data_IF_070265522845
#
_entry.id   IF_070265522845
#
_cell.length_a   1.000
_cell.length_b   1.000
_cell.length_c   1.000
_cell.angle_alpha   90.00
_cell.angle_beta   90.00
_cell.angle_gamma   90.00
#
_symmetry.space_group_name_H-M   'P 1'
#
loop_
_entity.id
_entity.type
_entity.pdbx_description
1 polymer ?
#
# COMPACT_ATOMS: atom_id res chain seq x y z
N UNK A 1 -14.20 -38.65 25.89
CA UNK A 1 -13.50 -38.02 24.58
C UNK A 1 -14.62 -36.79 24.15
N UNK A 2 -15.60 -36.91 24.50
CA UNK A 2 -16.56 -35.32 24.00
C UNK A 2 -16.17 -34.43 24.44
N UNK A 3 -16.06 -34.19 26.10
CA UNK A 3 -15.20 -33.20 27.03
C UNK A 3 -13.95 -32.05 26.30
N UNK A 4 -13.30 -33.28 25.86
CA UNK A 4 -11.84 -33.07 25.56
C UNK A 4 -11.77 -32.55 24.18
N UNK A 5 -12.70 -33.00 23.32
CA UNK A 5 -13.04 -32.08 21.85
C UNK A 5 -13.55 -31.10 21.87
N UNK A 6 -14.65 -31.30 22.88
CA UNK A 6 -14.92 -29.38 22.67
C UNK A 6 -14.19 -28.21 23.66
N UNK A 7 -13.58 -28.51 24.50
CA UNK A 7 -12.01 -28.13 25.00
C UNK A 7 -10.81 -27.73 23.67
N UNK A 8 -11.08 -28.97 22.75
CA UNK A 8 -9.71 -28.56 22.04
C UNK A 8 -10.34 -27.27 21.00
N UNK A 9 -11.91 -27.71 20.46
CA UNK A 9 -12.59 -26.77 19.68
C UNK A 9 -12.76 -25.34 20.09
N UNK A 10 -12.47 -25.05 21.21
CA UNK A 10 -12.78 -23.79 22.18
C UNK A 10 -11.18 -23.03 21.79
N UNK A 11 -10.36 -23.90 22.47
CA UNK A 11 -8.52 -23.12 21.98
C UNK A 11 -8.59 -23.19 20.64
N UNK A 12 -8.93 -23.34 19.96
CA UNK A 12 -8.75 -22.97 18.44
C UNK A 12 -9.55 -22.07 17.76
N UNK A 13 -10.53 -21.76 18.58
CA UNK A 13 -11.84 -20.57 18.14
C UNK A 13 -11.03 -19.42 18.87
N UNK A 14 -10.31 -19.38 20.15
CA UNK A 14 -9.50 -18.47 20.83
C UNK A 14 -8.52 -18.23 19.32
N UNK A 15 -7.65 -18.92 19.07
CA UNK A 15 -6.38 -18.72 18.47
C UNK A 15 -6.62 -18.45 17.17
N UNK A 16 -7.86 -18.40 16.45
CA UNK A 16 -8.31 -18.03 15.22
C UNK A 16 -8.85 -16.74 15.42
N UNK A 17 -9.72 -16.07 16.25
CA UNK A 17 -10.22 -14.84 16.89
C UNK A 17 -8.84 -14.60 16.83
N UNK A 18 -8.22 -14.49 17.89
CA UNK A 18 -6.77 -13.37 18.32
C UNK A 18 -5.84 -13.12 16.96
N UNK A 19 -5.63 -14.51 16.06
CA UNK A 19 -4.90 -13.88 14.61
C UNK A 19 -6.26 -12.66 13.76
N UNK A 20 -7.09 -13.12 14.23
CA UNK A 20 -8.40 -12.44 12.95
C UNK A 20 -8.15 -11.07 13.73
N UNK A 21 -8.18 -10.51 14.79
CA UNK A 21 -7.96 -9.31 15.56
C UNK A 21 -6.72 -8.65 15.31
N UNK A 22 -5.37 -9.30 15.51
CA UNK A 22 -4.20 -8.72 15.30
C UNK A 22 -4.35 -8.19 13.55
N UNK A 23 -4.43 -8.98 12.66
CA UNK A 23 -4.17 -8.95 11.04
C UNK A 23 -5.57 -7.79 11.10
N UNK A 24 -6.78 -8.10 11.50
CA UNK A 24 -7.25 -6.60 11.95
C UNK A 24 -6.63 -5.21 11.41
N UNK A 25 -6.28 -5.07 13.19
CA UNK A 25 -5.89 -4.09 13.55
C UNK A 25 -4.27 -3.94 12.74
N UNK A 26 -3.51 -4.76 12.63
CA UNK A 26 -2.26 -4.23 10.90
C UNK A 26 -2.55 -3.76 10.33
N UNK A 27 -3.94 -4.43 9.55
CA UNK A 27 -4.63 -3.94 8.19
C UNK A 27 -5.14 -2.46 8.66
N UNK A 28 -5.89 -2.18 9.54
CA UNK A 28 -6.83 -0.96 9.02
C UNK A 28 -5.97 0.19 10.12
N UNK A 29 -5.30 -0.30 11.30
CA UNK A 29 -4.90 0.86 12.34
C UNK A 29 -3.20 1.50 12.12
N UNK A 30 -2.35 0.39 11.01
CA UNK A 30 -1.17 1.13 10.93
C UNK A 30 -1.19 1.62 9.50
N UNK A 31 -2.35 1.35 8.47
CA UNK A 31 -2.30 2.42 7.02
C UNK A 31 -2.95 3.86 7.50
N UNK A 32 -4.09 4.02 8.12
CA UNK A 32 -4.61 5.13 8.99
C UNK A 32 -3.50 6.01 9.59
N UNK A 33 -2.46 5.43 10.19
CA UNK A 33 -1.68 6.07 11.25
C UNK A 33 -0.12 6.77 10.94
N UNK A 34 -0.16 6.12 10.00
CA UNK A 34 0.76 6.62 8.33
C UNK A 34 0.06 7.64 7.95
N UNK A 35 -1.29 7.40 6.82
CA UNK A 35 -2.02 8.73 6.10
C UNK A 35 -1.35 9.78 7.26
N UNK A 36 -2.28 9.69 8.91
CA UNK A 36 -2.11 10.90 9.37
C UNK A 36 -0.71 11.54 10.21
N UNK A 37 0.07 10.60 9.45
CA UNK A 37 1.82 11.03 9.94
C UNK A 37 1.91 11.99 8.63
N UNK A 38 1.45 11.26 6.96
CA UNK A 38 1.79 12.37 5.73
C UNK A 38 1.43 13.37 5.82
N UNK A 39 0.58 13.45 6.13
CA UNK A 39 -0.99 14.59 6.25
C UNK A 39 -0.11 15.90 7.20
N UNK A 40 0.49 15.39 8.59
CA UNK A 40 0.92 16.72 8.84
C UNK A 40 2.43 16.96 8.58
N UNK A 41 2.85 16.13 7.61
CA UNK A 41 4.01 16.62 6.11
C UNK A 41 3.45 16.83 5.59
N UNK A 42 2.35 17.53 5.39
CA UNK A 42 1.83 18.27 3.78
C UNK A 42 1.67 17.59 2.88
N UNK A 43 2.11 16.00 2.91
CA UNK A 43 1.85 15.45 2.09
C UNK A 43 0.34 14.32 1.84
N UNK A 44 -0.61 15.07 1.07
CA UNK A 44 -2.30 14.31 1.13
C UNK A 44 -2.34 12.92 0.17
N UNK A 45 -1.48 11.95 0.27
CA UNK A 45 -1.34 10.88 -0.50
C UNK A 45 -2.57 10.47 -0.53
N UNK A 46 -2.65 9.41 -1.39
CA UNK A 46 -3.75 8.52 -2.04
C UNK A 46 -4.33 8.06 -1.25
N UNK A 47 -5.93 7.73 -0.93
CA UNK A 47 -6.39 7.19 -0.42
C UNK A 47 -6.15 5.51 -0.13
N UNK A 48 -5.97 4.82 1.15
CA UNK A 48 -5.81 3.68 1.27
C UNK A 48 -6.47 2.64 0.33
N UNK A 49 -6.13 1.62 -0.38
CA UNK A 49 -6.54 0.59 -1.01
C UNK A 49 -5.84 -0.88 0.05
N UNK A 50 -7.47 -1.15 0.24
CA UNK A 50 -7.06 -2.67 1.06
C UNK A 50 -6.29 -3.81 0.18
N UNK A 51 -5.51 -4.42 0.71
CA UNK A 51 -4.58 -5.51 -0.44
C UNK A 51 -3.82 -5.60 -1.34
N UNK A 52 -4.55 -4.90 -2.38
CA UNK A 52 -3.50 -3.99 -3.58
C UNK A 52 -2.93 -2.67 -3.67
N UNK A 53 -3.16 -2.31 -2.70
CA UNK A 53 -2.84 -0.65 -2.52
C UNK A 53 -3.12 0.42 -3.99
N UNK A 54 -1.79 0.75 -4.35
CA UNK A 54 -1.75 1.07 -5.69
C UNK A 54 -1.04 0.26 -6.81
N UNK A 55 -0.61 -0.82 -6.55
CA UNK A 55 0.07 -1.91 -7.20
C UNK A 55 -0.63 -1.87 -9.15
N UNK A 56 -2.13 -1.97 -9.02
CA UNK A 56 -2.84 -1.94 -10.51
C UNK A 56 -2.32 -0.46 -10.92
N UNK A 57 -2.32 0.49 -10.43
CA UNK A 57 -2.34 1.88 -11.00
C UNK A 57 -0.83 1.78 -10.96
N UNK A 58 0.05 1.60 -10.35
CA UNK A 58 1.94 1.20 -10.81
C UNK A 58 1.65 0.83 -11.94
N UNK A 59 1.00 -0.81 -12.49
CA UNK A 59 1.30 -1.41 -13.78
C UNK A 59 0.70 -0.69 -14.81
N UNK A 60 -0.03 0.33 -14.43
CA UNK A 60 -1.11 1.08 -15.90
C UNK A 60 -0.22 1.77 -16.29
N UNK A 61 0.43 2.59 -15.11
CA UNK A 61 1.11 3.85 -15.48
C UNK A 61 3.03 3.31 -16.42
N UNK A 62 2.89 2.49 -15.86
CA UNK A 62 4.22 1.65 -16.19
C UNK A 62 3.97 1.15 -18.16
N UNK A 63 2.40 0.32 -17.97
CA UNK A 63 2.46 0.20 -19.26
C UNK A 63 2.43 1.33 -20.39
N UNK A 64 1.88 2.23 -19.87
CA UNK A 64 1.22 3.36 -20.90
C UNK A 64 2.46 4.61 -21.26
N UNK A 65 3.42 4.34 -20.45
CA UNK A 65 5.07 4.97 -20.85
C UNK A 65 5.31 3.93 -21.23
N UNK A 66 5.39 3.25 -21.36
CA UNK A 66 6.22 1.92 -22.23
C UNK A 66 5.70 1.96 -23.69
N UNK A 67 4.19 1.72 -23.78
CA UNK A 67 3.52 1.96 -24.89
C UNK A 67 3.75 3.58 -26.00
N UNK A 68 4.07 3.98 -25.30
CA UNK A 68 4.46 6.32 -26.77
C UNK A 68 5.88 5.74 -26.96
N UNK A 69 6.09 6.59 -28.28
CA UNK A 69 7.03 6.54 -28.18
C UNK A 69 7.68 7.24 -27.64
N UNK A 70 9.23 7.48 -27.34
CA UNK A 70 10.20 8.59 -26.43
C UNK A 70 10.92 9.56 -27.21
N UNK A 71 11.15 10.27 -27.25
CA UNK A 71 12.47 10.94 -27.91
C UNK A 71 13.79 10.63 -27.06
N UNK A 72 14.41 10.89 -28.39
CA UNK A 72 16.11 10.22 -27.73
C UNK A 72 16.47 11.70 -26.91
N UNK A 73 16.25 11.28 -25.76
CA UNK A 73 16.36 12.90 -24.68
C UNK A 73 17.16 12.09 -23.22
N UNK A 74 17.75 12.78 -22.47
CA UNK A 74 17.84 12.77 -21.18
C UNK A 74 16.80 12.15 -19.95
N UNK A 75 15.57 12.67 -20.53
CA UNK A 75 14.50 12.79 -19.55
C UNK A 75 13.65 11.37 -19.88
N UNK A 76 14.38 10.39 -18.85
CA UNK A 76 14.05 9.04 -19.56
C UNK A 76 12.94 8.45 -17.77
N UNK A 77 13.58 9.52 -16.99
CA UNK A 77 12.78 9.27 -15.18
C UNK A 77 11.78 8.97 -15.62
N UNK A 78 10.23 9.45 -16.47
CA UNK A 78 9.29 9.31 -16.81
C UNK A 78 9.15 8.28 -17.68
N UNK A 79 9.47 7.56 -17.95
CA UNK A 79 9.48 6.31 -18.67
C UNK A 79 9.79 5.34 -17.89
N UNK A 80 10.84 5.12 -17.04
CA UNK A 80 11.22 4.14 -16.41
C UNK A 80 10.43 3.86 -15.23
N UNK A 81 10.48 5.07 -14.33
CA UNK A 81 9.84 5.49 -12.87
C UNK A 81 8.32 6.50 -12.82
N UNK A 82 7.34 6.04 -13.71
CA UNK A 82 6.19 7.17 -13.97
C UNK A 82 5.45 7.46 -12.94
N UNK A 83 5.42 6.47 -12.26
CA UNK A 83 5.15 6.63 -10.69
C UNK A 83 5.44 7.74 -10.01
N UNK A 84 6.77 7.47 -9.59
CA UNK A 84 7.80 8.58 -8.75
C UNK A 84 7.83 9.91 -9.35
N UNK A 85 7.89 10.12 -10.94
CA UNK A 85 7.57 11.04 -11.36
C UNK A 85 6.61 12.19 -11.33
N UNK A 86 5.34 11.25 -11.29
CA UNK A 86 4.23 11.78 -10.85
C UNK A 86 4.08 12.27 -9.38
N UNK A 87 4.47 11.58 -8.37
CA UNK A 87 4.53 11.63 -7.06
C UNK A 87 5.01 12.96 -6.94
N UNK A 88 6.41 12.95 -7.35
CA UNK A 88 7.51 14.32 -7.04
C UNK A 88 6.28 15.41 -7.93
N UNK A 89 6.08 15.72 -9.08
CA UNK A 89 5.49 16.68 -9.38
C UNK A 89 3.96 17.05 -8.59
N UNK A 90 3.47 15.47 -7.85
CA UNK A 90 2.24 16.26 -7.26
C UNK A 90 2.45 16.72 -5.71
N UNK A 91 2.96 16.18 -5.05
CA UNK A 91 3.33 15.76 -3.81
C UNK A 91 5.22 16.60 -3.11
N UNK A 92 6.07 16.76 -4.41
CA UNK A 92 7.21 17.66 -3.90
C UNK A 92 8.32 15.86 -3.75
N UNK A 93 9.40 16.53 -3.83
CA UNK A 93 10.18 15.63 -3.42
C UNK A 93 10.43 15.27 -2.36
N UNK A 94 9.57 15.65 -1.01
CA UNK A 94 9.79 14.62 0.03
C UNK A 94 8.85 13.59 0.08
N UNK A 95 8.14 13.79 -1.16
CA UNK A 95 7.41 11.99 -1.31
C UNK A 95 8.23 10.77 -1.87
N UNK A 96 9.35 11.13 -2.41
CA UNK A 96 10.38 10.17 -2.54
C UNK A 96 10.86 9.46 -1.16
N UNK A 97 11.06 9.73 -0.33
CA UNK A 97 10.91 9.03 1.03
C UNK A 97 10.03 8.05 1.09
N UNK A 98 9.02 8.11 0.93
CA UNK A 98 7.78 7.06 1.35
C UNK A 98 7.12 6.64 0.11
N UNK A 99 7.82 6.22 -0.58
CA UNK A 99 7.67 5.51 -2.20
C UNK A 99 8.46 3.96 -2.12
#
# INVERSE_FOLDING_TARGET
>A
MEVVLLGLLLVLSVIIASWGFKMLHWLWLKPMKIKKYLKKQGIDGPSYKLFYGNQKELVKMMSEARSKPMELSHRIVSRLLPFEDQAVKTYGIASLSYL
#
